data_IF_608244655603
#
_entry.id   IF_608244655603
#
_cell.length_a   1.000
_cell.length_b   1.000
_cell.length_c   1.000
_cell.angle_alpha   90.00
_cell.angle_beta   90.00
_cell.angle_gamma   90.00
#
_symmetry.space_group_name_H-M   'P 1'
#
loop_
_entity.id
_entity.type
_entity.pdbx_description
1 polymer ?
#
# COMPACT_ATOMS: atom_id res chain seq x y z
N UNK A 1 20.34 -0.97 -8.31
CA UNK A 1 19.26 -0.03 -6.92
C UNK A 1 18.10 -1.24 -6.88
N UNK A 2 18.35 -1.94 -5.94
CA UNK A 2 16.77 -2.60 -5.63
C UNK A 2 15.24 -1.95 -5.14
N UNK A 3 15.60 -0.80 -5.07
CA UNK A 3 14.10 0.27 -4.90
C UNK A 3 14.72 1.35 -5.80
N UNK A 4 13.85 2.03 -6.32
CA UNK A 4 13.98 3.53 -6.93
C UNK A 4 12.56 4.16 -6.64
N UNK A 5 12.74 5.49 -6.41
CA UNK A 5 11.53 6.66 -6.68
C UNK A 5 11.75 7.08 -7.45
N UNK A 6 10.97 7.19 -8.42
CA UNK A 6 10.80 7.83 -9.61
C UNK A 6 9.62 8.94 -9.63
N UNK A 7 9.64 10.24 -9.98
CA UNK A 7 8.45 11.37 -9.75
C UNK A 7 8.07 11.94 -11.29
N UNK A 8 6.72 11.69 -11.61
CA UNK A 8 6.26 12.43 -12.66
C UNK A 8 5.18 12.87 -11.88
N UNK A 9 5.00 14.19 -13.13
CA UNK A 9 3.20 14.63 -13.23
C UNK A 9 2.64 14.28 -11.31
N UNK A 10 3.66 15.03 -10.44
CA UNK A 10 3.17 14.67 -9.22
C UNK A 10 2.45 12.99 -8.26
N UNK A 11 3.17 12.27 -9.30
CA UNK A 11 3.17 11.06 -9.04
C UNK A 11 4.17 10.33 -8.67
N UNK A 12 4.69 9.61 -7.41
CA UNK A 12 5.74 9.16 -7.19
C UNK A 12 5.71 7.32 -7.46
N UNK A 13 6.22 7.03 -8.19
CA UNK A 13 6.37 5.33 -8.10
C UNK A 13 7.84 4.78 -7.51
N UNK A 14 7.45 4.40 -6.28
CA UNK A 14 8.13 2.78 -5.41
C UNK A 14 8.57 1.85 -6.44
N UNK A 15 9.30 1.87 -7.14
CA UNK A 15 9.63 1.00 -8.18
C UNK A 15 11.05 -0.52 -7.74
N UNK A 16 9.97 -1.91 -7.77
CA UNK A 16 10.81 -2.92 -7.15
C UNK A 16 11.83 -3.49 -8.59
N UNK A 17 12.91 -3.24 -8.24
CA UNK A 17 13.53 -3.96 -9.44
C UNK A 17 14.75 -5.00 -8.94
N UNK A 18 14.13 -6.21 -8.07
CA UNK A 18 15.83 -7.33 -7.97
C UNK A 18 14.98 -8.70 -8.50
N UNK A 19 15.20 -8.59 -10.22
CA UNK A 19 14.76 -10.02 -10.86
C UNK A 19 15.57 -11.21 -10.49
N UNK A 20 15.10 -12.35 -10.46
CA UNK A 20 13.58 -12.32 -11.11
C UNK A 20 12.62 -12.48 -10.11
N UNK A 21 12.41 -12.66 -9.38
CA UNK A 21 11.16 -12.02 -8.41
C UNK A 21 11.14 -11.22 -7.21
N UNK A 22 12.00 -10.26 -7.37
CA UNK A 22 11.63 -9.16 -6.58
C UNK A 22 11.89 -9.93 -5.05
N UNK A 23 12.76 -10.69 -4.78
CA UNK A 23 12.83 -10.92 -3.34
C UNK A 23 13.32 -9.57 -1.95
N UNK A 24 12.31 -9.69 -1.06
CA UNK A 24 13.01 -8.41 -0.44
C UNK A 24 13.77 -9.22 0.69
N UNK A 25 14.91 -8.45 0.48
CA UNK A 25 16.40 -8.68 1.27
C UNK A 25 16.13 -7.63 2.50
N UNK A 26 16.96 -7.78 3.33
CA UNK A 26 16.68 -6.64 4.25
C UNK A 26 17.68 -5.39 3.43
N UNK A 27 18.14 -5.34 2.86
CA UNK A 27 18.55 -4.03 2.17
C UNK A 27 17.38 -3.56 1.28
N UNK A 28 16.86 -4.59 0.58
CA UNK A 28 15.66 -4.12 -0.29
C UNK A 28 14.43 -3.59 0.62
N UNK A 29 14.46 -4.35 1.72
CA UNK A 29 13.37 -3.33 2.66
C UNK A 29 13.84 -1.89 3.35
N UNK A 30 15.03 -1.58 3.93
CA UNK A 30 15.74 -0.66 4.13
C UNK A 30 15.28 0.21 3.38
N UNK A 31 15.98 -0.07 2.00
CA UNK A 31 15.65 1.05 0.86
C UNK A 31 13.98 1.38 0.69
N UNK A 32 13.67 0.40 1.01
CA UNK A 32 12.11 0.95 0.38
C UNK A 32 11.60 1.60 1.57
N UNK A 33 12.05 1.35 3.11
CA UNK A 33 11.66 2.48 4.29
C UNK A 33 12.06 3.49 4.10
N UNK A 34 13.05 3.93 3.10
CA UNK A 34 14.17 5.09 3.24
C UNK A 34 13.57 5.94 2.43
N UNK A 35 12.73 5.30 1.25
CA UNK A 35 12.13 6.09 -0.19
C UNK A 35 10.55 5.98 0.23
N UNK A 36 10.10 5.43 0.71
CA UNK A 36 8.70 5.84 1.45
C UNK A 36 8.26 7.07 2.38
N UNK A 37 9.33 7.20 3.45
CA UNK A 37 9.73 8.45 3.86
C UNK A 37 10.16 10.00 3.02
N UNK A 38 10.81 9.63 2.24
CA UNK A 38 11.08 10.73 1.53
C UNK A 38 9.76 10.77 0.83
N UNK A 39 9.83 9.96 -0.18
CA UNK A 39 7.90 10.52 -0.72
C UNK A 39 6.72 11.13 0.18
N UNK A 40 7.33 10.59 1.17
CA UNK A 40 5.84 11.12 2.74
C UNK A 40 6.29 12.73 1.85
N UNK A 41 8.01 13.05 2.80
CA UNK A 41 8.09 14.10 2.80
C UNK A 41 8.28 15.17 1.62
N UNK A 42 8.41 14.61 0.15
CA UNK A 42 8.43 15.35 -0.47
C UNK A 42 7.38 16.04 -1.19
N UNK A 43 7.44 17.91 -1.12
CA UNK A 43 5.92 18.27 -1.84
C UNK A 43 5.96 18.15 -2.83
N UNK A 44 6.70 17.56 -3.95
CA UNK A 44 6.38 17.74 -5.30
C UNK A 44 5.79 16.16 -5.34
N UNK A 45 5.54 15.37 -4.66
CA UNK A 45 4.91 13.95 -4.36
C UNK A 45 3.60 14.08 -3.96
N UNK A 46 2.02 13.63 -4.42
CA UNK A 46 0.89 14.09 -4.05
C UNK A 46 0.32 12.85 -3.70
N UNK A 47 0.74 11.69 -4.73
CA UNK A 47 0.09 10.40 -4.55
C UNK A 47 1.53 9.12 -4.96
N UNK A 48 1.17 8.12 -4.59
CA UNK A 48 2.50 7.02 -4.53
C UNK A 48 1.62 5.92 -5.34
N UNK A 49 2.64 5.23 -6.49
CA UNK A 49 2.21 3.90 -6.69
C UNK A 49 3.42 3.25 -6.73
N UNK A 50 3.24 2.11 -5.74
CA UNK A 50 3.99 0.76 -5.49
C UNK A 50 3.89 -0.14 -6.45
N UNK A 51 5.15 -0.36 -6.79
CA UNK A 51 5.29 -1.24 -8.51
C UNK A 51 6.41 -2.37 -8.54
N UNK A 52 6.31 -3.82 -8.98
CA UNK A 52 7.41 -4.71 -8.95
C UNK A 52 7.48 -4.66 -10.63
N UNK A 53 6.97 -3.98 -11.33
CA UNK A 53 7.35 -4.19 -12.80
C UNK A 53 6.15 -5.15 -13.31
N UNK A 54 6.36 -5.42 -14.74
CA UNK A 54 5.27 -5.84 -15.46
C UNK A 54 4.94 -7.39 -15.58
N UNK A 55 6.22 -7.86 -15.06
CA UNK A 55 6.19 -9.79 -14.74
C UNK A 55 5.82 -10.38 -13.65
N UNK A 56 6.26 -9.20 -11.87
CA UNK A 56 6.44 -10.11 -10.68
C UNK A 56 6.15 -8.53 -10.21
N UNK A 57 5.44 -8.49 -9.50
CA UNK A 57 5.19 -7.91 -8.28
C UNK A 57 6.53 -8.27 -7.33
N UNK A 58 5.89 -8.80 -6.15
CA UNK A 58 7.19 -9.89 -5.41
C UNK A 58 7.01 -10.72 -4.82
N UNK A 59 7.90 -11.59 -4.74
CA UNK A 59 7.81 -13.03 -4.58
C UNK A 59 7.91 -13.59 -3.15
N UNK A 60 7.81 -13.00 -1.92
CA UNK A 60 7.91 -12.97 -0.59
C UNK A 60 9.67 -12.35 0.33
N UNK A 61 9.70 -13.25 0.66
CA UNK A 61 11.51 -12.80 1.52
C UNK A 61 12.45 -13.35 1.01
N UNK A 62 13.69 -13.15 1.34
CA UNK A 62 14.73 -13.67 0.37
C UNK A 62 15.33 -15.22 1.79
N UNK A 63 14.52 -16.38 1.39
CA UNK A 63 14.86 -17.19 1.93
C UNK A 63 16.41 -17.56 2.21
N UNK A 64 16.77 -17.51 1.34
CA UNK A 64 18.44 -17.89 1.42
C UNK A 64 19.04 -16.85 2.36
N UNK A 65 18.51 -15.54 2.84
CA UNK A 65 19.46 -14.72 3.83
C UNK A 65 18.43 -15.26 5.26
N UNK A 66 17.37 -15.48 5.22
CA UNK A 66 16.91 -16.00 6.54
C UNK A 66 17.11 -17.31 6.85
N UNK A 67 17.53 -18.34 6.09
CA UNK A 67 17.99 -19.63 6.27
C UNK A 67 19.10 -19.10 7.29
N UNK A 68 19.77 -18.15 7.43
CA UNK A 68 20.99 -18.05 8.16
C UNK A 68 21.05 -17.10 9.30
N UNK A 69 19.74 -16.83 9.29
CA UNK A 69 19.20 -16.09 10.70
C UNK A 69 19.21 -17.24 11.88
N UNK A 70 19.81 -16.31 13.52
CA UNK A 70 19.55 -17.27 14.25
C UNK A 70 18.16 -16.98 15.01
N UNK A 71 17.50 -17.49 15.97
CA UNK A 71 16.45 -16.86 16.91
C UNK A 71 16.56 -15.11 17.02
N UNK A 72 17.82 -15.39 17.90
CA UNK A 72 18.32 -13.34 18.27
C UNK A 72 18.56 -12.78 17.12
N UNK A 73 19.25 -13.13 15.92
CA UNK A 73 19.26 -12.20 14.55
C UNK A 73 17.54 -12.03 14.34
N UNK A 74 16.78 -12.60 14.17
CA UNK A 74 15.23 -12.64 14.06
C UNK A 74 14.68 -11.56 15.30
N UNK A 75 14.65 -11.85 16.09
CA UNK A 75 14.49 -11.11 17.27
C UNK A 75 14.88 -9.46 16.87
N UNK A 76 16.11 -9.59 16.64
CA UNK A 76 16.69 -7.76 16.53
C UNK A 76 15.92 -7.82 15.16
N UNK A 77 16.03 -8.23 14.12
CA UNK A 77 15.45 -7.70 12.78
C UNK A 77 14.00 -7.62 12.84
N UNK A 78 13.45 -8.30 13.09
CA UNK A 78 11.79 -8.12 13.08
C UNK A 78 11.36 -6.68 13.26
N UNK A 79 11.44 -6.00 14.04
CA UNK A 79 11.09 -4.65 14.23
C UNK A 79 11.42 -3.81 12.78
N UNK A 80 12.31 -3.97 12.34
CA UNK A 80 12.63 -3.29 11.22
C UNK A 80 12.01 -3.68 9.94
N UNK A 81 11.85 -4.85 10.03
CA UNK A 81 10.95 -5.32 8.82
C UNK A 81 9.80 -5.11 8.90
N UNK A 82 9.13 -5.06 9.93
CA UNK A 82 7.87 -4.47 10.21
C UNK A 82 7.80 -3.10 9.80
N UNK A 83 9.15 -2.04 10.58
CA UNK A 83 8.86 -0.51 10.45
C UNK A 83 8.70 -0.51 8.91
N UNK A 84 9.52 -1.57 8.19
CA UNK A 84 10.11 -1.13 6.45
C UNK A 84 8.41 -1.18 5.84
N UNK A 85 7.78 -1.62 6.20
CA UNK A 85 6.27 -1.80 5.34
C UNK A 85 5.08 -1.22 5.83
N UNK A 86 5.58 -0.73 6.86
CA UNK A 86 4.51 0.66 8.45
C UNK A 86 5.16 1.74 7.44
N UNK A 87 6.01 1.96 6.74
CA UNK A 87 6.58 2.97 6.43
C UNK A 87 5.58 3.43 5.05
N UNK A 88 5.69 2.08 4.44
CA UNK A 88 4.60 3.03 3.39
C UNK A 88 3.34 2.79 3.30
N UNK A 89 2.79 2.03 4.72
CA UNK A 89 1.24 2.21 4.48
C UNK A 89 0.83 3.10 5.46
N UNK A 90 1.92 4.26 6.02
CA UNK A 90 2.13 5.20 6.71
C UNK A 90 2.51 6.84 6.12
N UNK A 91 2.27 6.98 4.79
CA UNK A 91 2.70 7.71 3.96
C UNK A 91 0.94 8.33 4.14
N UNK A 92 1.69 9.93 3.94
CA UNK A 92 0.40 10.66 4.35
C UNK A 92 -0.08 11.41 3.09
N UNK A 93 -0.14 10.13 1.96
CA UNK A 93 -0.74 10.20 0.64
C UNK A 93 -0.98 9.35 0.30
N UNK A 94 -2.00 9.31 -0.81
CA UNK A 94 -2.75 8.11 -1.26
C UNK A 94 -1.72 7.07 -2.06
N UNK A 95 -1.75 6.00 -1.17
CA UNK A 95 -1.07 4.85 -1.92
C UNK A 95 -1.51 3.56 -2.92
N UNK A 96 -1.22 3.51 -4.30
CA UNK A 96 -1.98 2.11 -4.78
C UNK A 96 -0.51 1.25 -4.82
N UNK A 97 -1.17 0.30 -4.67
CA UNK A 97 -0.13 -0.96 -5.47
C UNK A 97 -0.99 -1.22 -6.76
N UNK A 98 0.15 -1.50 -7.79
CA UNK A 98 -0.01 -1.82 -9.22
C UNK A 98 0.73 -3.31 -9.45
N UNK A 99 -0.34 -4.31 -9.24
CA UNK A 99 -0.01 -5.90 -8.95
C UNK A 99 0.24 -6.81 -10.04
N UNK A 100 1.36 -7.15 -10.68
CA UNK A 100 1.51 -7.91 -11.73
C UNK A 100 2.09 -9.28 -11.35
N UNK A 101 1.77 -10.43 -11.89
CA UNK A 101 1.83 -11.51 -12.09
C UNK A 101 1.91 -11.80 -10.04
N UNK A 102 3.23 -12.28 -9.24
CA UNK A 102 2.85 -12.76 -8.19
C UNK A 102 3.18 -11.94 -6.92
N UNK A 103 2.46 -11.43 -5.91
CA UNK A 103 2.18 -11.11 -4.72
C UNK A 103 2.50 -11.96 -3.84
N UNK A 104 3.12 -12.60 -3.37
CA UNK A 104 3.40 -13.96 -1.85
C UNK A 104 4.39 -13.43 -1.18
N UNK A 105 4.00 -14.11 0.60
CA UNK A 105 4.44 -13.69 1.49
C UNK A 105 4.76 -12.33 1.39
N UNK A 106 6.01 -11.72 2.05
CA UNK A 106 6.30 -10.63 2.22
C UNK A 106 5.83 -9.73 0.85
N UNK A 107 5.65 -10.05 -0.54
CA UNK A 107 4.83 -9.52 -1.13
C UNK A 107 3.69 -8.89 -1.39
N UNK A 108 2.68 -10.44 -0.80
CA UNK A 108 1.30 -9.87 -0.90
C UNK A 108 1.40 -8.95 0.73
N UNK A 109 2.35 -8.88 1.55
CA UNK A 109 2.72 -8.15 3.08
C UNK A 109 2.44 -6.60 2.44
N UNK A 110 3.23 -6.48 1.44
CA UNK A 110 3.69 -5.29 0.99
C UNK A 110 2.66 -4.70 0.22
N UNK A 111 1.76 -5.27 -0.63
CA UNK A 111 0.61 -5.41 -1.70
C UNK A 111 -0.82 -4.55 -0.19
N UNK A 112 -0.55 -5.11 0.77
CA UNK A 112 -1.43 -4.69 1.98
C UNK A 112 -1.27 -3.10 2.55
N UNK A 113 -0.06 -2.75 2.53
CA UNK A 113 0.68 -1.31 2.59
C UNK A 113 -0.10 -0.46 2.10
N UNK A 114 -0.60 -0.59 0.57
CA UNK A 114 -1.47 0.08 -0.11
C UNK A 114 -2.60 0.85 0.43
N UNK A 115 -3.37 1.46 -0.14
CA UNK A 115 -4.53 2.23 0.45
C UNK A 115 -5.55 1.07 -0.34
N UNK A 116 -5.08 1.24 -1.80
CA UNK A 116 -5.84 0.62 -2.98
C UNK A 116 -4.78 -0.49 -3.64
N UNK A 117 -5.73 -1.64 -4.09
CA UNK A 117 -4.71 -2.62 -4.92
C UNK A 117 -5.26 -2.64 -6.43
N UNK A 118 -4.43 -2.33 -7.34
CA UNK A 118 -4.73 -3.28 -9.10
C UNK A 118 -4.18 -3.98 -9.40
N UNK A 119 -4.43 -4.96 -9.51
CA UNK A 119 -3.85 -6.11 -9.80
C UNK A 119 -4.55 -6.83 -11.36
N UNK A 120 -3.26 -7.41 -11.76
CA UNK A 120 -3.28 -8.08 -13.50
C UNK A 120 -4.40 -9.07 -13.33
N UNK A 121 -4.96 -9.31 -14.56
CA UNK A 121 -5.89 -10.68 -14.10
C UNK A 121 -5.44 -12.36 -14.04
N UNK A 122 -3.76 -12.05 -14.56
CA UNK A 122 -3.46 -13.21 -14.41
C UNK A 122 -2.33 -12.97 -12.77
N UNK A 123 -2.51 -12.24 -11.72
CA UNK A 123 -2.05 -11.86 -10.76
C UNK A 123 -2.46 -12.91 -9.70
N UNK A 124 -1.64 -13.43 -8.97
CA UNK A 124 -1.70 -14.35 -7.94
C UNK A 124 -1.23 -13.82 -6.54
N UNK A 125 -2.19 -13.71 -5.73
CA UNK A 125 -1.82 -13.63 -4.21
C UNK A 125 -1.41 -14.71 -3.47
N UNK A 126 -0.80 -14.60 -1.87
CA UNK A 126 -0.74 -15.61 -1.28
C UNK A 126 0.38 -15.26 0.32
N UNK A 127 -0.38 -16.18 1.21
CA UNK A 127 0.60 -15.94 2.46
C UNK A 127 1.43 -17.50 2.67
N UNK A 128 2.08 -17.74 2.39
CA UNK A 128 2.67 -19.20 2.32
C UNK A 128 3.64 -19.29 2.92
N UNK A 129 3.84 -18.88 4.03
CA UNK A 129 5.06 -18.98 5.14
C UNK A 129 4.61 -19.97 6.17
N UNK A 130 3.37 -20.52 6.02
CA UNK A 130 3.14 -21.67 6.73
C UNK A 130 4.25 -23.02 6.18
N UNK A 131 4.00 -23.20 4.79
CA UNK A 131 5.08 -24.12 4.06
C UNK A 131 6.27 -24.20 4.72
N UNK A 132 7.14 -23.05 5.16
CA UNK A 132 8.18 -22.49 5.95
C UNK A 132 8.20 -23.36 7.22
N UNK A 133 7.32 -23.34 7.70
CA UNK A 133 7.43 -23.62 9.12
C UNK A 133 6.90 -22.62 10.11
N UNK A 134 7.02 -20.88 9.34
CA UNK A 134 6.26 -19.93 9.92
C UNK A 134 5.36 -19.48 8.79
N UNK A 135 5.06 -17.72 9.75
CA UNK A 135 3.83 -17.02 9.54
C UNK A 135 4.49 -15.81 9.21
N UNK A 136 3.58 -15.40 8.17
CA UNK A 136 3.30 -14.05 8.09
C UNK A 136 4.45 -12.89 8.53
N UNK A 137 5.40 -12.17 8.66
CA UNK A 137 5.59 -11.75 9.66
C UNK A 137 6.10 -10.26 9.49
N UNK A 138 5.36 -9.75 8.30
CA UNK A 138 5.64 -8.10 7.83
C UNK A 138 4.06 -7.15 8.30
N UNK A 139 3.56 -8.14 8.81
CA UNK A 139 1.55 -7.51 9.06
C UNK A 139 0.25 -8.12 8.22
N UNK A 140 1.18 -9.66 7.50
CA UNK A 140 -0.07 -10.33 6.69
C UNK A 140 -0.59 -10.60 7.88
N UNK A 141 -0.62 -11.40 9.05
CA UNK A 141 -1.84 -11.84 10.36
C UNK A 141 -2.79 -10.82 10.22
N UNK A 142 -1.96 -9.40 10.53
CA UNK A 142 -3.08 -8.31 11.01
C UNK A 142 -3.85 -7.09 9.81
N UNK A 143 -3.33 -7.05 8.74
CA UNK A 143 -3.87 -6.37 7.21
C UNK A 143 -4.33 -6.99 6.84
N UNK A 144 -4.10 -8.42 6.43
CA UNK A 144 -4.90 -9.06 5.71
C UNK A 144 -6.46 -9.41 6.44
N UNK A 145 -6.19 -10.04 7.49
CA UNK A 145 -7.81 -9.74 8.79
C UNK A 145 -8.43 -9.30 8.55
N UNK A 146 -8.13 -7.82 8.41
CA UNK A 146 -9.08 -6.71 8.51
C UNK A 146 -8.96 -6.35 7.75
N UNK A 147 -8.83 -6.72 6.22
CA UNK A 147 -9.33 -6.73 5.05
C UNK A 147 -10.26 -7.29 4.41
N UNK A 148 -9.87 -9.03 4.61
CA UNK A 148 -10.72 -9.58 3.83
C UNK A 148 -11.91 -10.50 5.05
N UNK A 149 -11.65 -10.18 6.16
CA UNK A 149 -12.10 -10.79 7.23
C UNK A 149 -11.15 -12.12 7.98
N UNK A 150 -11.22 -12.83 9.10
CA UNK A 150 -10.50 -13.53 9.78
C UNK A 150 -10.61 -14.97 9.25
N UNK A 151 -11.74 -15.24 8.62
CA UNK A 151 -11.73 -16.74 8.37
C UNK A 151 -10.81 -16.73 6.85
N UNK A 152 -11.71 -15.84 6.15
CA UNK A 152 -10.97 -16.00 5.08
C UNK A 152 -9.46 -15.35 4.61
N UNK A 153 -8.60 -14.67 5.97
CA UNK A 153 -7.22 -14.79 6.16
C UNK A 153 -6.19 -16.03 6.71
N UNK A 154 -6.97 -16.89 7.53
CA UNK A 154 -6.74 -17.84 8.15
C UNK A 154 -6.65 -18.90 7.35
N UNK A 155 -7.66 -19.17 6.31
CA UNK A 155 -7.53 -19.89 5.55
C UNK A 155 -6.36 -20.14 4.15
N UNK A 156 -6.41 -18.51 3.92
CA UNK A 156 -5.03 -18.32 3.16
C UNK A 156 -3.66 -18.42 3.64
N UNK A 157 -3.43 -18.65 5.28
CA UNK A 157 -2.44 -18.58 6.02
C UNK A 157 -2.30 -19.81 6.22
N UNK A 158 -3.25 -20.63 6.67
CA UNK A 158 -3.40 -21.95 7.44
C UNK A 158 -2.78 -22.79 6.31
N UNK A 159 -3.45 -22.56 5.23
CA UNK A 159 -2.95 -23.85 3.83
C UNK A 159 -1.91 -23.13 2.90
N UNK A 160 -1.33 -22.14 2.72
CA UNK A 160 -0.43 -21.46 1.97
C UNK A 160 -1.00 -21.61 0.25
N UNK A 161 -2.08 -21.35 0.08
CA UNK A 161 -3.01 -21.42 -1.23
C UNK A 161 -2.53 -20.01 -1.61
N UNK A 162 -2.61 -20.18 -2.92
CA UNK A 162 -2.47 -19.45 -3.66
C UNK A 162 -4.32 -18.92 -4.40
N UNK A 163 -4.17 -17.33 -4.30
CA UNK A 163 -5.53 -16.82 -4.67
C UNK A 163 -5.13 -16.41 -6.00
N UNK A 164 -6.21 -16.35 -6.83
CA UNK A 164 -6.26 -15.59 -8.06
C UNK A 164 -6.64 -14.29 -8.40
N UNK A 165 -6.29 -13.70 -9.12
CA UNK A 165 -6.83 -12.40 -8.88
C UNK A 165 -8.80 -12.52 -8.72
N UNK A 166 -9.35 -13.16 -9.95
CA UNK A 166 -10.67 -12.74 -9.81
C UNK A 166 -11.54 -13.35 -8.29
N UNK A 167 -10.73 -14.09 -7.56
CA UNK A 167 -11.03 -14.46 -6.35
C UNK A 167 -10.77 -13.53 -4.76
N UNK A 168 -9.23 -12.97 -5.84
CA UNK A 168 -8.87 -11.28 -4.69
C UNK A 168 -9.57 -10.52 -4.80
N UNK A 169 -10.28 -10.10 -6.08
CA UNK A 169 -11.70 -8.76 -6.08
C UNK A 169 -12.72 -9.49 -5.55
N UNK A 170 -13.24 -10.77 -5.58
CA UNK A 170 -14.57 -11.22 -5.16
C UNK A 170 -14.53 -11.13 -3.15
N UNK A 171 -13.28 -11.55 -2.64
CA UNK A 171 -13.17 -11.72 -0.98
C UNK A 171 -12.55 -10.28 -1.22
N UNK A 172 -12.56 -9.04 -1.69
CA UNK A 172 -12.39 -7.55 -1.49
C UNK A 172 -10.55 -7.65 -1.15
N UNK A 173 -9.60 -8.44 -1.31
CA UNK A 173 -8.11 -8.12 -1.66
C UNK A 173 -7.47 -7.52 -2.08
N UNK A 174 -8.32 -7.37 -3.51
CA UNK A 174 -8.02 -5.94 -4.75
C UNK A 174 -9.21 -5.38 -4.88
N UNK A 175 -8.74 -4.11 -5.32
CA UNK A 175 -9.76 -3.26 -5.12
C UNK A 175 -10.75 -3.11 -7.06
N UNK A 176 -9.48 -3.89 -8.16
CA UNK A 176 -9.77 -3.47 -9.33
C UNK A 176 -8.69 -4.76 -10.14
N UNK A 177 -9.23 -5.41 -11.13
CA UNK A 177 -8.90 -6.04 -11.78
C UNK A 177 -8.75 -5.92 -13.45
N UNK A 178 -7.59 -5.97 -14.16
CA UNK A 178 -7.01 -5.34 -15.58
C UNK A 178 -6.23 -5.70 -16.08
N UNK A 179 -6.14 -5.83 -18.00
CA UNK A 179 -5.11 -6.80 -18.82
C UNK A 179 -4.13 -6.24 -17.89
N UNK A 180 -2.99 -6.99 -17.83
CA UNK A 180 -1.59 -7.59 -17.19
C UNK A 180 -0.88 -6.16 -17.89
N UNK A 181 -1.09 -5.73 -19.10
CA UNK A 181 -0.09 -4.56 -19.47
C UNK A 181 -0.68 -3.06 -19.57
N UNK A 182 -1.77 -3.01 -18.45
CA UNK A 182 -2.65 -2.44 -18.28
C UNK A 182 -2.28 -1.70 -16.80
N UNK A 183 -2.30 -2.20 -15.81
CA UNK A 183 -2.06 -2.74 -14.21
C UNK A 183 -1.44 -1.27 -13.71
N UNK A 184 -0.17 -0.92 -14.53
CA UNK A 184 0.46 0.64 -14.19
C UNK A 184 0.17 1.93 -14.40
N UNK A 185 -0.45 1.54 -15.99
CA UNK A 185 -1.09 2.54 -16.23
C UNK A 185 -2.68 3.19 -15.63
N UNK A 186 -3.31 1.83 -15.21
CA UNK A 186 -4.63 2.25 -14.47
C UNK A 186 -4.35 2.44 -13.06
N UNK A 187 -3.12 2.23 -12.37
CA UNK A 187 -2.80 2.36 -10.79
C UNK A 187 -1.83 3.95 -11.41
N UNK A 188 -1.64 4.55 -11.80
CA UNK A 188 -0.96 5.49 -12.21
C UNK A 188 -1.77 6.76 -12.52
N UNK A 189 -2.97 6.57 -13.51
CA UNK A 189 -4.16 7.44 -13.83
C UNK A 189 -4.94 7.12 -12.40
N UNK A 190 -4.88 6.49 -12.07
CA UNK A 190 -6.01 6.56 -9.85
C UNK A 190 -4.91 7.70 -9.05
N UNK A 191 -3.55 7.60 -9.36
CA UNK A 191 -2.99 8.04 -8.98
C UNK A 191 -2.61 9.50 -9.02
N UNK A 192 -3.06 9.52 -10.31
CA UNK A 192 -2.84 11.21 -11.18
C UNK A 192 -4.22 11.77 -10.72
N UNK A 193 -4.96 11.37 -10.77
CA UNK A 193 -6.54 12.07 -10.09
C UNK A 193 -6.69 12.68 -9.00
N UNK A 194 -6.14 11.48 -7.97
CA UNK A 194 -5.79 12.13 -6.39
C UNK A 194 -4.71 12.96 -6.45
N UNK A 195 -3.67 13.18 -6.67
CA UNK A 195 -2.66 13.93 -7.16
C UNK A 195 -2.69 15.24 -7.40
N UNK A 196 -3.73 15.97 -8.28
CA UNK A 196 -5.11 16.64 -8.29
C UNK A 196 -5.65 17.39 -7.76
N UNK A 197 -6.15 16.80 -6.63
CA UNK A 197 -7.24 16.51 -5.18
C UNK A 197 -6.54 17.41 -4.35
N UNK A 198 -7.84 17.58 -3.41
CA UNK A 198 -7.22 18.45 -2.41
C UNK A 198 -6.34 18.03 -1.38
N UNK A 199 -5.17 18.22 -1.29
CA UNK A 199 -3.66 17.14 -0.53
C UNK A 199 -3.96 17.17 0.82
N UNK A 200 -4.43 18.54 1.29
CA UNK A 200 -4.82 17.95 3.28
C UNK A 200 -5.72 17.24 3.91
N UNK A 201 -7.24 17.30 2.48
CA UNK A 201 -8.36 16.72 2.95
C UNK A 201 -7.97 15.29 2.70
N UNK A 202 -7.68 14.79 1.38
CA UNK A 202 -7.02 13.75 0.96
C UNK A 202 -5.80 12.69 2.33
N UNK A 203 -5.01 13.70 3.04
CA UNK A 203 -4.27 13.34 3.90
C UNK A 203 -5.19 12.79 5.09
N UNK A 204 -5.88 13.92 5.25
CA UNK A 204 -6.86 13.88 6.76
C UNK A 204 -7.98 12.95 6.54
N UNK A 205 -7.95 12.18 5.25
CA UNK A 205 -9.62 11.20 4.99
C UNK A 205 -8.37 10.09 5.06
N UNK A 206 -7.35 9.86 4.97
CA UNK A 206 -6.42 8.72 4.75
C UNK A 206 -6.46 8.28 6.40
N UNK A 207 -5.78 9.47 7.09
CA UNK A 207 -5.48 9.25 8.65
C UNK A 207 -6.69 9.48 9.36
N UNK A 208 -7.68 9.55 9.26
CA UNK A 208 -9.17 9.73 10.12
C UNK A 208 -9.52 7.64 10.41
N UNK A 209 -9.47 6.81 8.70
CA UNK A 209 -9.76 5.95 8.68
C UNK A 209 -8.73 4.84 9.26
N UNK A 210 -7.48 5.36 8.61
CA UNK A 210 -6.70 3.74 9.55
C UNK A 210 -6.95 4.00 10.94
N UNK A 211 -6.39 5.48 11.88
CA UNK A 211 -6.55 5.51 13.07
C UNK A 211 -7.89 5.31 13.27
N UNK A 212 -8.66 5.65 13.17
CA UNK A 212 -10.07 5.31 13.55
C UNK A 212 -10.36 3.88 13.74
N UNK A 213 -9.48 2.72 12.43
CA UNK A 213 -9.79 1.51 12.69
C UNK A 213 -8.74 0.59 13.33
N UNK A 214 -7.99 1.69 13.93
CA UNK A 214 -7.29 0.93 15.22
C UNK A 214 -7.36 1.25 16.54
N UNK A 215 -9.00 2.24 16.92
CA UNK A 215 -9.87 2.61 18.00
C UNK A 215 -10.97 2.46 18.00
N UNK A 216 -11.84 2.25 18.97
CA UNK A 216 -13.34 2.44 19.33
C UNK A 216 -13.99 3.40 18.53
N UNK A 217 -15.26 3.43 17.94
CA UNK A 217 -15.79 4.71 17.46
C UNK A 217 -16.09 5.61 17.73
N UNK A 218 -16.31 5.83 19.44
CA UNK A 218 -16.46 7.02 19.96
C UNK A 218 -14.80 8.07 19.59
N UNK A 219 -14.12 7.51 19.91
CA UNK A 219 -12.36 7.79 19.82
C UNK A 219 -12.33 8.10 18.42
N UNK A 220 -12.74 7.26 17.44
CA UNK A 220 -12.40 7.39 16.15
C UNK A 220 -13.12 8.65 15.75
N UNK A 221 -14.55 8.76 15.89
CA UNK A 221 -15.41 9.97 15.51
C UNK A 221 -15.20 11.05 16.23
N UNK A 222 -14.12 11.64 17.09
CA UNK A 222 -13.89 12.63 18.02
C UNK A 222 -12.11 13.17 17.27
N UNK A 223 -11.53 11.98 16.72
CA UNK A 223 -10.88 12.05 15.33
C UNK A 223 -10.90 13.07 14.66
N UNK A 224 -12.04 12.23 13.60
CA UNK A 224 -12.74 13.04 12.46
C UNK A 224 -12.71 14.03 12.97
N UNK A 225 -13.85 14.19 13.52
CA UNK A 225 -14.51 15.62 13.95
C UNK A 225 -13.42 16.85 13.89
N UNK A 226 -11.97 16.51 14.34
CA UNK A 226 -11.06 17.09 15.14
C UNK A 226 -10.05 17.70 13.75
N UNK A 227 -10.16 16.35 12.94
CA UNK A 227 -9.17 16.44 11.62
C UNK A 227 -9.74 17.32 10.59
N UNK A 228 -11.59 17.25 10.58
CA UNK A 228 -12.43 18.03 9.56
C UNK A 228 -12.63 19.45 10.11
N UNK A 229 -12.94 19.69 11.27
CA UNK A 229 -13.13 21.35 11.71
C UNK A 229 -11.18 21.89 11.13
N UNK A 230 -9.94 21.30 11.48
CA UNK A 230 -8.73 21.65 11.10
C UNK A 230 -8.88 22.06 9.27
N UNK A 231 -9.54 21.24 8.51
CA UNK A 231 -9.61 21.44 6.81
C UNK A 231 -9.93 22.95 6.55
N UNK A 232 -11.03 23.24 7.45
CA UNK A 232 -11.53 25.08 7.66
C UNK A 232 -10.96 25.74 7.53
N UNK A 233 -9.77 25.60 7.94
CA UNK A 233 -7.79 26.52 8.20
C UNK A 233 -7.56 26.44 6.21
N UNK A 234 -8.08 25.57 5.36
CA UNK A 234 -7.16 25.68 4.46
C UNK A 234 -7.53 26.62 2.98
N UNK A 235 -7.09 26.45 2.11
CA UNK A 235 -7.10 27.43 1.10
C UNK A 235 -8.25 26.59 0.04
N UNK A 236 -7.70 24.93 0.08
CA UNK A 236 -8.61 23.93 -0.50
C UNK A 236 -9.84 23.66 -0.21
N UNK A 237 -10.59 24.03 1.01
CA UNK A 237 -11.65 24.24 1.39
C UNK A 237 -12.08 25.51 1.00
N UNK A 238 -11.82 26.91 0.57
CA UNK A 238 -12.23 27.69 0.24
C UNK A 238 -12.65 27.91 -1.19
N UNK A 239 -11.75 27.18 -1.86
CA UNK A 239 -11.50 26.75 -3.61
C UNK A 239 -12.50 25.89 -3.64
N UNK A 240 -12.89 24.90 -3.07
CA UNK A 240 -13.67 23.40 -3.28
C UNK A 240 -15.49 24.07 -3.21
N UNK A 241 -15.62 25.04 -1.70
CA UNK A 241 -16.97 25.57 -1.35
C UNK A 241 -17.08 26.55 -2.41
N UNK A 242 -16.33 27.23 -2.99
CA UNK A 242 -16.58 28.94 -3.82
C UNK A 242 -17.19 27.94 -5.27
N UNK A 243 -16.01 27.07 -5.71
CA UNK A 243 -16.15 26.48 -7.20
C UNK A 243 -17.66 25.62 -6.66
N UNK A 244 -17.57 24.78 -6.01
CA UNK A 244 -19.57 23.94 -5.33
C UNK A 244 -20.37 24.76 -6.08
N UNK A 245 -20.51 26.54 -5.35
CA UNK A 245 -21.69 27.57 -5.57
C UNK A 245 -21.81 28.15 -6.77
N UNK A 246 -20.00 28.18 -7.31
CA UNK A 246 -20.23 28.34 -8.71
C UNK A 246 -20.84 28.29 -10.17
N UNK A 247 -19.70 27.08 -9.73
CA UNK A 247 -19.82 26.51 -10.97
C UNK A 247 -20.49 25.03 -10.92
N UNK A 248 -21.01 24.73 -9.70
CA UNK A 248 -21.35 23.38 -9.68
C UNK A 248 -20.44 22.19 -9.02
N UNK A 249 -20.87 20.78 -8.66
CA UNK A 249 -20.15 19.63 -7.99
C UNK A 249 -18.84 19.19 -9.29
N UNK A 250 -17.48 18.99 -8.88
CA UNK A 250 -16.60 18.37 -9.40
C UNK A 250 -15.80 19.39 -10.02
N UNK A 251 -15.97 20.89 -10.04
CA UNK A 251 -15.41 21.23 -11.26
C UNK A 251 -14.08 22.23 -10.54
N UNK A 252 -13.99 22.06 -8.97
CA UNK A 252 -12.87 22.71 -8.10
C UNK A 252 -11.33 22.32 -8.58
N UNK A 253 -10.36 23.16 -9.40
CA UNK A 253 -8.99 22.85 -9.24
C UNK A 253 -8.21 23.26 -8.02
N UNK A 254 -7.51 22.26 -7.54
CA UNK A 254 -6.61 22.52 -6.37
C UNK A 254 -5.14 22.25 -7.12
N UNK A 255 -4.01 23.38 -6.15
CA UNK A 255 -3.15 23.43 -6.91
C UNK A 255 -2.13 22.97 -5.36
#
# INVERSE_FOLDING_TARGET
MTVTLEVDNAVGTLRLDRPPMNALDTATQERLRELAEEAGRRPDVRAVVVWGGGKVFAAGADIKEMRAMSYEDMVDRSRGLQDAFTAVARIPKPVVAAVNGYALGGGCELALCADIRIAAEDATFGQPEILLGLIPGAGGTQRLARLVGPARAKDMIFTGRRVPAAEALAIGLVDQVAPAGEVYGRARAWAERLARGPAYALRAAKESVDAGLETDLDTGLALERTLFAGLFATADRETGMRSFIEDGPGKAEFR
#
